data_IF_037533347061
#
_entry.id   IF_037533347061
#
_cell.length_a   1.000
_cell.length_b   1.000
_cell.length_c   1.000
_cell.angle_alpha   90.00
_cell.angle_beta   90.00
_cell.angle_gamma   90.00
#
_symmetry.space_group_name_H-M   'P 1'
#
loop_
_entity.id
_entity.type
_entity.pdbx_description
1 polymer ?
#
# COMPACT_ATOMS: atom_id res chain seq x y z
N UNK A 1 28.15 0.14 -7.06
CA UNK A 1 27.39 1.20 -6.99
C UNK A 1 26.60 0.98 -5.56
N UNK A 2 26.61 2.80 -4.87
CA UNK A 2 26.37 3.00 -3.79
C UNK A 2 24.13 3.04 -4.50
N UNK A 3 23.11 2.97 -3.22
CA UNK A 3 22.05 3.11 -3.93
C UNK A 3 21.34 4.18 -4.04
N UNK A 4 22.27 5.40 -4.30
CA UNK A 4 22.56 7.14 -4.74
C UNK A 4 22.92 6.96 -6.25
N UNK A 5 23.55 6.39 -6.35
CA UNK A 5 24.16 5.63 -8.48
C UNK A 5 22.97 5.29 -8.85
N UNK A 6 21.93 3.84 -8.16
CA UNK A 6 20.83 3.15 -8.92
C UNK A 6 19.34 4.61 -8.95
N UNK A 7 19.72 5.72 -8.03
CA UNK A 7 18.49 6.22 -7.70
C UNK A 7 18.86 7.33 -8.59
N UNK A 8 20.15 7.81 -8.81
CA UNK A 8 20.24 8.83 -9.73
C UNK A 8 20.29 8.89 -11.23
N UNK A 9 21.07 7.50 -11.60
CA UNK A 9 20.97 7.56 -13.15
C UNK A 9 19.93 7.13 -13.46
N UNK A 10 19.20 5.40 -13.00
CA UNK A 10 18.00 5.10 -13.91
C UNK A 10 16.82 6.09 -13.66
N UNK A 11 16.88 6.79 -12.29
CA UNK A 11 14.98 6.89 -12.72
C UNK A 11 15.10 8.62 -12.79
N UNK A 12 15.79 9.52 -12.69
CA UNK A 12 16.40 11.29 -13.06
C UNK A 12 16.80 10.87 -14.63
N UNK A 13 17.52 10.15 -15.13
CA UNK A 13 18.32 9.31 -16.24
C UNK A 13 16.90 9.83 -17.49
N UNK A 14 16.01 8.87 -17.33
CA UNK A 14 15.42 8.04 -18.35
C UNK A 14 14.18 9.04 -18.04
N UNK A 15 13.45 9.40 -16.76
CA UNK A 15 12.67 10.82 -16.81
C UNK A 15 12.89 12.12 -17.43
N UNK A 16 14.64 11.97 -17.35
CA UNK A 16 14.99 13.09 -17.80
C UNK A 16 15.21 13.48 -19.99
N UNK A 17 15.22 12.08 -20.09
CA UNK A 17 15.11 11.43 -21.47
C UNK A 17 13.62 11.42 -22.06
N UNK A 18 12.42 11.02 -21.37
CA UNK A 18 10.79 11.09 -21.50
C UNK A 18 10.83 12.59 -21.90
N UNK A 19 11.22 13.79 -20.94
CA UNK A 19 10.87 14.90 -20.71
C UNK A 19 11.45 15.58 -21.93
N UNK A 20 12.74 14.89 -22.45
CA UNK A 20 13.00 16.35 -23.14
C UNK A 20 13.48 15.61 -24.67
N UNK A 21 13.27 14.71 -24.66
CA UNK A 21 13.67 13.82 -26.14
C UNK A 21 11.99 13.16 -26.70
N UNK A 22 11.57 14.21 -27.17
CA UNK A 22 10.25 13.83 -27.88
C UNK A 22 10.39 12.69 -29.07
N UNK A 23 10.88 12.28 -29.54
CA UNK A 23 11.44 10.68 -30.38
C UNK A 23 11.29 9.39 -28.86
N UNK A 24 12.06 9.59 -28.24
CA UNK A 24 12.21 8.29 -27.34
C UNK A 24 10.34 8.46 -26.30
N UNK A 25 10.08 9.71 -26.31
CA UNK A 25 8.94 10.02 -25.56
C UNK A 25 7.72 9.70 -26.52
N UNK A 26 7.48 9.56 -27.82
CA UNK A 26 7.03 9.06 -28.60
C UNK A 26 6.82 7.49 -28.53
N UNK A 27 8.66 7.20 -28.47
CA UNK A 27 8.59 5.28 -28.50
C UNK A 27 7.80 4.79 -27.22
N UNK A 28 8.35 5.31 -26.34
CA UNK A 28 7.76 5.18 -25.15
C UNK A 28 6.30 4.62 -24.72
N UNK A 29 5.66 5.87 -25.46
CA UNK A 29 4.23 5.89 -25.51
C UNK A 29 3.81 4.39 -26.31
N UNK A 30 4.43 4.58 -27.33
CA UNK A 30 3.70 3.95 -27.94
C UNK A 30 3.82 2.12 -27.97
N UNK A 31 4.88 1.42 -27.09
CA UNK A 31 4.80 0.26 -26.40
C UNK A 31 4.07 0.51 -25.52
N UNK A 32 2.91 1.21 -24.68
CA UNK A 32 1.71 1.35 -23.96
C UNK A 32 0.91 0.92 -25.19
N UNK A 33 0.97 1.74 -26.37
CA UNK A 33 -0.22 1.38 -26.90
C UNK A 33 -0.16 0.60 -27.81
N UNK A 34 0.64 -0.09 -27.77
CA UNK A 34 0.90 -1.44 -29.19
C UNK A 34 0.80 -3.11 -27.74
N UNK A 35 0.93 -2.30 -26.05
CA UNK A 35 0.46 -3.46 -25.35
C UNK A 35 -1.18 -3.55 -25.20
N UNK A 36 -1.45 -2.87 -24.96
CA UNK A 36 -3.41 -2.64 -24.96
C UNK A 36 -3.64 -2.77 -25.97
N UNK A 37 -3.62 -2.83 -27.46
CA UNK A 37 -3.87 -2.74 -28.95
C UNK A 37 -3.88 -4.48 -28.98
N UNK A 38 -2.39 -5.00 -28.49
CA UNK A 38 -2.53 -6.68 -28.33
C UNK A 38 -3.15 -6.99 -27.36
N UNK A 39 -3.61 -7.17 -26.35
CA UNK A 39 -4.53 -7.68 -25.47
C UNK A 39 -5.30 -7.51 -26.27
N UNK A 40 -6.19 -6.62 -26.74
CA UNK A 40 -7.88 -6.32 -27.24
C UNK A 40 -7.55 -6.97 -28.60
N UNK A 41 -6.96 -6.86 -29.49
CA UNK A 41 -7.09 -7.58 -30.38
C UNK A 41 -6.83 -9.21 -30.72
N UNK A 42 -5.42 -9.55 -30.21
CA UNK A 42 -4.90 -10.94 -30.15
C UNK A 42 -5.72 -11.46 -28.60
N UNK A 43 -5.92 -10.62 -27.70
CA UNK A 43 -5.89 -11.97 -26.48
C UNK A 43 -7.37 -11.41 -26.27
N UNK A 44 -7.97 -11.16 -27.23
CA UNK A 44 -9.62 -10.52 -26.88
C UNK A 44 -9.77 -10.02 -25.74
N UNK A 45 -9.22 -9.65 -25.19
CA UNK A 45 -9.52 -8.84 -23.48
C UNK A 45 -10.30 -7.57 -23.39
N UNK A 46 -11.73 -8.25 -22.81
CA UNK A 46 -13.06 -7.38 -22.48
C UNK A 46 -12.97 -5.92 -22.46
N UNK A 47 -11.77 -5.52 -21.39
CA UNK A 47 -11.59 -4.73 -20.23
C UNK A 47 -10.31 -4.83 -20.03
N UNK A 48 -9.49 -3.84 -19.93
CA UNK A 48 -7.99 -3.22 -19.91
C UNK A 48 -7.83 -2.31 -18.70
N UNK A 49 -7.19 -3.04 -17.75
CA UNK A 49 -6.51 -1.78 -16.18
C UNK A 49 -5.01 -1.33 -17.04
N UNK A 50 -4.81 -0.28 -16.88
CA UNK A 50 -3.83 0.57 -16.91
C UNK A 50 -2.75 0.43 -15.52
N UNK A 51 -1.85 -0.18 -15.33
CA UNK A 51 -1.42 -0.26 -14.15
C UNK A 51 0.32 0.94 -14.46
N UNK A 52 0.85 1.55 -13.71
CA UNK A 52 1.61 2.55 -13.90
C UNK A 52 2.14 2.85 -12.36
N UNK A 53 3.77 3.44 -12.26
CA UNK A 53 4.23 3.35 -11.22
C UNK A 53 5.60 4.48 -11.34
N UNK A 54 5.83 5.54 -11.01
CA UNK A 54 6.83 6.14 -10.98
C UNK A 54 6.20 7.01 -12.22
N UNK A 55 7.98 7.34 -13.39
CA UNK A 55 8.05 7.62 -14.33
C UNK A 55 6.87 6.99 -15.41
N UNK A 56 6.53 5.85 -14.94
CA UNK A 56 5.40 4.59 -15.61
C UNK A 56 3.99 5.37 -15.75
N UNK A 57 3.87 6.44 -14.71
CA UNK A 57 3.08 7.10 -14.70
C UNK A 57 2.53 8.27 -16.12
N UNK A 58 3.71 9.02 -16.55
CA UNK A 58 3.76 9.86 -17.33
C UNK A 58 3.51 9.67 -18.35
N UNK A 59 4.14 8.16 -18.80
CA UNK A 59 4.12 7.55 -20.31
C UNK A 59 2.94 6.75 -20.28
N UNK A 60 2.42 6.16 -19.77
CA UNK A 60 0.57 5.70 -19.60
C UNK A 60 -0.22 6.67 -19.65
N UNK A 61 -0.18 7.79 -18.68
CA UNK A 61 -0.96 9.05 -19.04
C UNK A 61 -0.74 9.32 -20.39
N UNK A 62 0.66 9.94 -20.79
CA UNK A 62 0.61 10.35 -22.08
C UNK A 62 0.36 9.48 -23.38
N UNK A 63 0.34 7.84 -23.08
CA UNK A 63 -0.17 7.32 -24.52
C UNK A 63 -1.85 7.43 -24.19
N UNK A 64 -2.31 7.40 -23.16
CA UNK A 64 -3.55 7.48 -22.90
C UNK A 64 -4.38 8.91 -23.49
N UNK A 65 -3.69 9.56 -23.10
CA UNK A 65 -4.08 11.07 -23.90
C UNK A 65 -3.25 11.67 -24.73
N UNK A 66 -2.46 11.12 -25.63
CA UNK A 66 -1.85 11.44 -27.28
C UNK A 66 -2.93 11.30 -28.13
N UNK A 67 -3.20 12.80 -28.27
CA UNK A 67 -4.04 13.26 -29.82
C UNK A 67 -3.41 12.26 -31.14
N UNK A 68 -2.15 11.95 -31.43
CA UNK A 68 -1.57 11.63 -32.53
C UNK A 68 -1.77 10.39 -32.27
N UNK A 69 -1.90 9.36 -31.08
CA UNK A 69 -2.07 7.59 -30.77
C UNK A 69 -3.45 7.53 -30.82
N UNK A 70 -4.39 8.50 -31.23
CA UNK A 70 -6.28 8.22 -31.06
C UNK A 70 -6.59 8.49 -32.80
N UNK A 71 -5.82 9.50 -34.06
CA UNK A 71 -6.42 9.72 -34.79
C UNK A 71 -6.64 8.30 -35.65
N UNK A 72 -6.90 7.97 -36.78
CA UNK A 72 -7.64 7.05 -37.86
C UNK A 72 -6.25 6.41 -38.47
N UNK A 73 -5.94 5.03 -38.29
CA UNK A 73 -4.98 4.41 -38.24
C UNK A 73 -3.93 4.40 -37.43
N UNK A 74 -3.96 5.10 -36.20
CA UNK A 74 -3.04 5.17 -34.93
C UNK A 74 -2.73 3.93 -34.31
N UNK A 75 -1.77 3.83 -33.41
CA UNK A 75 -1.80 2.77 -32.24
C UNK A 75 -2.58 2.55 -31.73
N UNK A 76 -3.54 3.75 -31.30
CA UNK A 76 -4.37 3.01 -29.83
C UNK A 76 -6.21 3.36 -30.70
N UNK A 77 -6.29 2.67 -31.54
CA UNK A 77 -7.79 2.66 -32.00
C UNK A 77 -8.92 3.08 -31.35
N UNK A 78 -9.64 3.79 -31.76
CA UNK A 78 -10.83 4.41 -30.78
C UNK A 78 -11.30 2.93 -30.18
N UNK A 79 -12.04 1.71 -30.87
CA UNK A 79 -12.36 0.75 -30.41
C UNK A 79 -11.41 -0.10 -29.21
N UNK A 80 -10.18 0.06 -29.47
CA UNK A 80 -9.18 -0.60 -28.34
C UNK A 80 -9.25 0.39 -27.37
N UNK A 81 -8.98 1.75 -27.36
CA UNK A 81 -9.27 2.80 -26.30
C UNK A 81 -10.36 2.83 -25.76
N UNK A 82 -11.68 2.31 -25.66
CA UNK A 82 -12.87 1.96 -25.48
C UNK A 82 -12.73 1.13 -24.52
N UNK A 83 -11.91 -0.41 -24.94
CA UNK A 83 -11.43 -1.38 -23.76
C UNK A 83 -10.70 -0.80 -22.30
N UNK A 84 -10.19 0.01 -22.57
CA UNK A 84 -9.66 0.81 -21.42
C UNK A 84 -10.34 1.47 -20.24
N UNK A 85 -10.53 0.81 -19.02
CA UNK A 85 -11.67 1.32 -18.20
C UNK A 85 -11.13 1.96 -16.93
N UNK A 86 -9.51 1.41 -16.95
CA UNK A 86 -9.15 2.15 -15.67
C UNK A 86 -7.91 2.62 -15.78
N UNK A 87 -7.05 3.68 -15.09
CA UNK A 87 -6.00 3.94 -15.30
C UNK A 87 -6.07 3.84 -13.43
N UNK A 88 -4.68 3.27 -12.83
CA UNK A 88 -4.22 3.40 -11.55
C UNK A 88 -2.41 3.42 -11.24
N UNK A 89 -2.44 4.98 -10.86
CA UNK A 89 -1.24 5.46 -10.45
C UNK A 89 -0.23 5.21 -9.39
N UNK A 90 0.83 4.73 -8.88
CA UNK A 90 1.52 4.79 -8.37
C UNK A 90 2.53 5.61 -7.70
N UNK A 91 2.45 6.35 -6.86
CA UNK A 91 3.54 7.35 -7.00
C UNK A 91 4.00 8.01 -7.97
N UNK A 92 3.29 8.68 -8.22
CA UNK A 92 3.24 9.36 -9.68
C UNK A 92 3.81 10.67 -10.08
N UNK A 93 5.32 10.88 -11.00
CA UNK A 93 5.60 11.65 -11.21
C UNK A 93 4.89 12.42 -12.14
N UNK A 94 3.50 12.39 -12.47
CA UNK A 94 3.60 13.76 -13.07
C UNK A 94 3.18 15.06 -12.69
N UNK A 95 3.37 15.50 -11.04
CA UNK A 95 3.71 16.47 -10.39
C UNK A 95 4.64 17.01 -11.16
N UNK A 96 6.11 16.47 -11.51
CA UNK A 96 7.23 16.81 -11.71
C UNK A 96 7.53 17.02 -12.86
N UNK A 97 6.70 16.26 -14.00
CA UNK A 97 6.60 16.07 -15.16
C UNK A 97 5.91 17.78 -15.57
N UNK A 98 4.86 18.00 -14.78
CA UNK A 98 4.03 19.15 -14.81
C UNK A 98 4.70 20.42 -14.56
N UNK A 99 5.45 20.45 -13.29
CA UNK A 99 6.54 21.67 -12.96
C UNK A 99 8.05 21.69 -13.46
N UNK A 100 8.37 20.52 -14.40
CA UNK A 100 9.65 20.96 -15.23
C UNK A 100 9.16 21.16 -16.53
N UNK A 101 8.03 20.79 -17.40
CA UNK A 101 8.10 20.61 -18.61
C UNK A 101 5.87 20.85 -18.19
N UNK A 102 6.01 22.26 -17.79
CA UNK A 102 3.96 22.18 -18.28
C UNK A 102 3.13 22.56 -19.33
N UNK A 103 4.10 22.15 -20.33
CA UNK A 103 3.41 22.40 -21.79
C UNK A 103 3.55 20.70 -22.50
N UNK A 104 3.99 20.12 -21.98
CA UNK A 104 3.93 18.58 -21.88
C UNK A 104 3.21 17.91 -20.85
N UNK A 105 2.32 16.83 -21.85
CA UNK A 105 1.73 15.64 -20.71
C UNK A 105 0.00 16.71 -20.44
N UNK A 106 -0.55 17.79 -21.02
CA UNK A 106 -0.91 18.16 -21.14
C UNK A 106 -2.82 18.23 -21.71
N UNK A 107 -2.50 16.61 -21.89
CA UNK A 107 -3.93 15.98 -22.24
C UNK A 107 -4.94 16.04 -21.45
N UNK A 108 -6.02 15.55 -21.52
CA UNK A 108 -7.29 14.94 -20.65
C UNK A 108 -7.25 13.69 -21.15
N UNK A 109 -7.36 12.95 -19.87
CA UNK A 109 -7.78 11.36 -19.96
C UNK A 109 -9.50 11.38 -20.50
N UNK A 110 -9.61 10.42 -21.22
CA UNK A 110 -10.60 9.68 -21.94
C UNK A 110 -12.18 10.01 -20.91
N UNK A 111 -13.49 10.26 -21.56
CA UNK A 111 -14.29 10.69 -19.88
C UNK A 111 -15.03 8.94 -19.64
N UNK A 112 -14.77 8.08 -20.23
CA UNK A 112 -14.72 6.24 -19.69
C UNK A 112 -13.72 5.83 -18.54
N UNK A 113 -12.37 6.65 -18.39
CA UNK A 113 -11.69 5.63 -17.58
C UNK A 113 -11.78 6.52 -16.47
N UNK A 114 -11.81 5.46 -15.72
CA UNK A 114 -11.17 5.34 -13.89
C UNK A 114 -10.13 5.83 -14.02
N UNK A 115 -9.63 7.06 -13.10
CA UNK A 115 -8.14 7.43 -12.46
C UNK A 115 -8.42 7.23 -10.81
N UNK A 116 -7.61 6.03 -10.57
CA UNK A 116 -7.17 6.01 -8.99
C UNK A 116 -5.94 5.93 -8.85
N UNK A 117 -5.65 7.36 -8.28
CA UNK A 117 -3.87 7.59 -7.90
C UNK A 117 -3.86 7.61 -6.40
N UNK A 118 -2.67 6.83 -6.25
CA UNK A 118 -2.84 6.09 -4.92
C UNK A 118 -0.80 6.72 -5.21
N UNK A 119 -0.51 7.80 -3.82
CA UNK A 119 0.42 8.20 -3.24
C UNK A 119 0.82 8.51 -2.05
N UNK A 120 2.23 8.76 -1.35
CA UNK A 120 2.32 8.63 0.02
C UNK A 120 3.19 10.06 0.28
N UNK A 121 2.61 10.49 1.32
CA UNK A 121 3.32 11.69 1.64
C UNK A 121 4.68 11.93 1.83
N UNK A 122 5.27 10.55 2.48
CA UNK A 122 6.72 10.76 2.63
C UNK A 122 7.19 10.04 0.98
N UNK A 123 6.81 9.69 0.00
CA UNK A 123 7.67 9.77 -1.54
C UNK A 123 8.06 11.20 -1.46
N UNK A 124 8.98 10.96 -2.20
CA UNK A 124 9.68 12.25 -2.62
C UNK A 124 8.74 12.73 -4.38
N UNK A 125 8.39 11.74 -4.86
CA UNK A 125 7.98 11.80 -6.33
C UNK A 125 6.45 12.44 -6.65
N UNK A 126 5.57 12.14 -5.86
CA UNK A 126 4.17 12.88 -6.16
C UNK A 126 4.46 13.65 -5.05
N UNK A 127 4.82 13.78 -3.63
CA UNK A 127 4.40 13.61 -2.33
C UNK A 127 3.32 14.49 -1.97
N UNK A 128 2.04 14.48 -2.86
CA UNK A 128 0.87 15.19 -2.85
C UNK A 128 0.09 14.54 -4.29
N UNK A 129 -1.30 14.87 -4.05
CA UNK A 129 -2.00 14.69 -5.27
C UNK A 129 -1.92 14.92 -6.32
N UNK A 130 -2.18 14.50 -7.17
CA UNK A 130 -2.41 14.89 -8.94
C UNK A 130 -2.60 16.99 -8.98
N UNK A 131 -1.41 17.57 -9.49
CA UNK A 131 -1.69 19.21 -9.07
C UNK A 131 -0.86 19.52 -10.45
N UNK A 132 -1.89 19.59 -11.37
CA UNK A 132 -1.49 20.14 -13.13
C UNK A 132 -1.24 21.76 -13.05
N UNK A 133 -0.48 21.80 -13.98
CA UNK A 133 -0.82 23.72 -13.97
C UNK A 133 -2.34 24.10 -14.19
N UNK A 134 -1.94 25.83 -14.22
CA UNK A 134 -3.23 26.16 -13.76
C UNK A 134 -4.06 26.45 -15.16
N UNK A 135 -5.30 26.08 -15.37
CA UNK A 135 -5.97 26.09 -16.74
C UNK A 135 -5.82 24.80 -17.41
N UNK A 136 -5.15 23.58 -17.18
CA UNK A 136 -5.09 22.46 -17.44
C UNK A 136 -5.92 21.49 -17.16
N UNK A 137 -7.13 21.00 -17.80
CA UNK A 137 -8.01 19.52 -17.55
C UNK A 137 -7.23 18.49 -17.78
N UNK A 138 -6.94 17.43 -16.96
CA UNK A 138 -6.27 15.96 -17.21
C UNK A 138 -7.46 15.17 -16.94
N UNK A 139 -8.57 15.23 -16.30
CA UNK A 139 -9.77 14.60 -16.17
C UNK A 139 -10.92 14.81 -16.15
N UNK A 140 -11.95 14.35 -17.44
CA UNK A 140 -13.15 14.57 -17.30
C UNK A 140 -13.90 13.61 -17.75
N UNK A 141 -14.35 13.16 -16.57
CA UNK A 141 -15.38 11.61 -16.57
C UNK A 141 -16.34 12.30 -17.41
N UNK A 142 -17.36 11.41 -17.89
CA UNK A 142 -18.63 11.26 -18.37
C UNK A 142 -19.08 11.10 -17.07
N UNK A 143 -20.77 11.47 -17.14
CA UNK A 143 -21.99 11.44 -16.23
C UNK A 143 -21.98 9.70 -15.97
N UNK A 144 -21.88 8.61 -16.59
CA UNK A 144 -21.77 7.30 -16.30
C UNK A 144 -21.06 7.23 -15.51
N UNK A 145 -19.69 7.16 -15.94
CA UNK A 145 -18.08 7.10 -14.93
C UNK A 145 -18.55 7.63 -13.61
N UNK A 146 -19.01 9.22 -13.58
CA UNK A 146 -19.17 9.60 -12.12
C UNK A 146 -20.58 9.24 -11.14
N UNK A 147 -21.42 8.83 -11.63
CA UNK A 147 -22.29 7.88 -11.13
C UNK A 147 -21.74 6.41 -10.78
N UNK A 148 -20.97 5.73 -11.61
CA UNK A 148 -19.93 4.57 -11.52
C UNK A 148 -19.25 4.23 -10.52
N UNK A 149 -18.57 5.51 -10.63
CA UNK A 149 -17.35 5.62 -9.18
C UNK A 149 -17.66 6.73 -8.09
N UNK A 150 -18.47 7.41 -7.63
CA UNK A 150 -19.45 8.06 -7.23
C UNK A 150 -18.61 9.48 -7.02
N UNK A 151 -17.64 10.07 -8.06
CA UNK A 151 -16.74 10.86 -8.40
C UNK A 151 -17.60 12.21 -7.69
N UNK A 152 -17.07 13.07 -7.31
CA UNK A 152 -17.47 14.42 -7.09
C UNK A 152 -16.52 15.75 -8.01
N UNK A 153 -17.32 16.55 -8.77
CA UNK A 153 -16.78 17.72 -8.99
C UNK A 153 -16.29 18.86 -7.85
N UNK A 154 -14.69 19.38 -7.74
CA UNK A 154 -13.88 19.96 -7.08
C UNK A 154 -13.44 20.95 -7.23
N UNK A 155 -13.29 22.10 -6.45
CA UNK A 155 -12.84 22.90 -7.26
C UNK A 155 -11.02 23.05 -7.34
N UNK A 156 -11.02 22.35 -6.44
CA UNK A 156 -9.50 21.90 -6.07
C UNK A 156 -9.25 20.67 -6.04
N UNK A 157 -7.75 19.85 -6.68
CA UNK A 157 -7.15 18.99 -6.85
C UNK A 157 -7.63 18.26 -5.34
N UNK A 158 -7.00 18.89 -4.56
CA UNK A 158 -6.44 18.99 -3.16
C UNK A 158 -8.21 18.08 -2.52
N UNK A 159 -8.32 17.31 -2.13
CA UNK A 159 -9.09 16.16 -1.14
C UNK A 159 -9.63 16.79 0.13
N UNK A 160 -8.80 17.55 0.49
CA UNK A 160 -9.11 18.36 1.93
C UNK A 160 -9.52 19.43 1.51
N UNK A 161 -9.67 20.70 0.72
CA UNK A 161 -9.92 21.63 0.54
C UNK A 161 -11.29 21.93 0.37
N UNK A 162 -11.84 21.02 0.02
CA UNK A 162 -13.67 21.01 -0.21
C UNK A 162 -14.46 21.00 1.61
N UNK A 163 -14.26 21.87 2.17
CA UNK A 163 -14.29 21.98 3.61
C UNK A 163 -14.10 21.46 4.79
N UNK A 164 -13.22 20.96 4.53
CA UNK A 164 -11.90 20.28 5.77
C UNK A 164 -13.47 19.00 6.07
N UNK A 165 -14.11 18.44 5.20
CA UNK A 165 -14.28 17.10 5.55
C UNK A 165 -13.56 16.24 4.52
N UNK A 166 -12.65 15.47 4.26
CA UNK A 166 -12.10 14.45 3.84
C UNK A 166 -12.82 13.20 3.51
N UNK A 167 -14.03 13.24 3.49
CA UNK A 167 -15.38 12.13 3.46
C UNK A 167 -15.42 12.38 1.60
N UNK A 168 -15.26 10.68 1.09
CA UNK A 168 -15.04 10.85 -0.72
C UNK A 168 -16.91 10.74 -0.38
N UNK A 169 -17.48 11.18 -1.80
CA UNK A 169 -18.55 10.70 -1.94
C UNK A 169 -19.18 9.62 -1.61
N UNK A 170 -20.12 9.11 -1.52
CA UNK A 170 -21.04 7.88 -1.35
C UNK A 170 -21.84 7.91 -2.87
N UNK A 171 -22.11 6.75 -3.06
CA UNK A 171 -22.94 6.21 -4.43
C UNK A 171 -23.98 5.08 -3.28
N UNK A 172 -25.50 5.46 -3.34
CA UNK A 172 -26.81 4.60 -3.42
C UNK A 172 -26.58 2.87 -4.13
N UNK A 173 -27.15 2.08 -3.25
CA UNK A 173 -27.30 0.97 -4.05
C UNK A 173 -27.97 0.52 -5.11
N UNK A 174 -29.24 1.75 -5.78
CA UNK A 174 -30.04 1.75 -6.58
C UNK A 174 -29.29 2.22 -8.02
N UNK A 175 -27.88 2.88 -7.52
CA UNK A 175 -26.85 3.72 -8.67
C UNK A 175 -27.49 5.48 -8.70
N UNK A 176 -28.48 5.33 -7.89
CA UNK A 176 -28.23 6.68 -7.46
C UNK A 176 -27.03 7.30 -7.09
N UNK A 177 -26.19 8.02 -7.62
CA UNK A 177 -25.04 8.80 -7.17
C UNK A 177 -26.29 9.56 -6.21
N UNK A 178 -25.55 9.63 -4.86
CA UNK A 178 -26.09 10.25 -3.41
C UNK A 178 -24.81 11.22 -2.38
N UNK A 179 -24.40 12.21 -2.77
CA UNK A 179 -23.53 13.09 -1.86
C UNK A 179 -24.51 12.89 -0.32
N UNK A 180 -23.63 13.03 0.17
CA UNK A 180 -23.64 13.60 2.00
C UNK A 180 -23.49 14.86 1.96
N UNK A 181 -24.58 15.97 2.14
CA UNK A 181 -24.13 17.19 2.16
C UNK A 181 -24.47 17.43 4.00
N UNK A 182 -23.10 17.93 4.34
CA UNK A 182 -23.33 18.40 5.36
C UNK A 182 -23.81 19.72 5.52
N UNK A 183 -25.00 20.10 5.95
CA UNK A 183 -25.44 20.60 5.88
C UNK A 183 -25.77 21.48 7.77
N UNK A 184 -24.08 22.10 7.76
CA UNK A 184 -23.88 22.98 9.01
C UNK A 184 -24.07 24.18 9.07
N UNK A 185 -25.60 23.91 9.20
CA UNK A 185 -25.85 25.19 10.29
C UNK A 185 -27.08 25.09 10.42
N UNK A 186 -28.19 25.13 11.79
CA UNK A 186 -29.39 25.29 12.18
C UNK A 186 -29.86 26.40 11.10
N UNK A 187 -31.30 26.55 10.23
CA UNK A 187 -31.75 27.04 9.36
C UNK A 187 -31.06 27.35 8.76
N UNK A 188 -29.97 26.37 7.69
CA UNK A 188 -29.74 26.40 5.92
C UNK A 188 -30.70 26.02 5.32
N UNK A 189 -31.02 26.88 4.46
CA UNK A 189 -31.72 26.17 3.24
C UNK A 189 -31.43 24.77 2.61
N UNK A 190 -31.89 23.87 2.66
CA UNK A 190 -31.93 22.62 2.09
C UNK A 190 -32.42 22.74 0.58
N UNK A 191 -31.74 21.81 -0.29
CA UNK A 191 -31.69 21.62 -1.68
C UNK A 191 -33.04 21.56 -1.99
N UNK A 192 -34.49 20.45 -1.36
CA UNK A 192 -35.63 21.14 -1.33
C UNK A 192 -36.51 21.36 -0.58
N UNK A 193 -35.85 22.88 -0.14
CA UNK A 193 -36.47 24.38 0.36
C UNK A 193 -36.73 24.13 1.66
N UNK A 194 -36.86 22.93 1.81
CA UNK A 194 -36.55 22.90 3.77
C UNK A 194 -35.58 23.51 4.76
N UNK A 195 -35.80 23.73 5.77
CA UNK A 195 -34.37 24.34 6.69
C UNK A 195 -33.95 23.42 7.67
N UNK A 196 -32.54 23.16 7.95
CA UNK A 196 -31.72 22.10 8.76
C UNK A 196 -32.14 22.37 10.35
N UNK A 197 -32.87 22.06 11.19
CA UNK A 197 -33.57 22.27 12.28
C UNK A 197 -32.24 21.56 13.54
N UNK A 198 -31.35 20.84 13.18
CA UNK A 198 -30.25 20.31 13.77
C UNK A 198 -29.09 19.94 12.89
N UNK A 199 -28.01 19.59 13.07
CA UNK A 199 -26.74 19.46 12.70
C UNK A 199 -27.33 17.67 11.67
N UNK A 200 -28.05 18.35 10.72
CA UNK A 200 -28.67 17.02 10.04
C UNK A 200 -28.21 16.77 8.80
N UNK A 201 -27.66 15.62 8.52
CA UNK A 201 -27.08 15.18 7.72
C UNK A 201 -28.03 14.44 6.37
N UNK A 202 -28.27 15.16 5.31
CA UNK A 202 -28.93 15.33 4.14
C UNK A 202 -28.40 14.58 2.98
N UNK A 203 -29.25 13.21 2.31
CA UNK A 203 -28.90 12.68 1.44
C UNK A 203 -29.26 13.63 0.15
N UNK A 204 -28.18 13.73 -0.62
CA UNK A 204 -28.20 14.77 -1.84
C UNK A 204 -27.88 13.91 -3.24
N UNK A 205 -28.98 13.58 -4.06
CA UNK A 205 -28.40 12.85 -5.46
C UNK A 205 -26.99 13.55 -5.51
N UNK A 206 -26.01 13.09 -6.17
CA UNK A 206 -24.67 13.24 -6.53
C UNK A 206 -25.21 13.60 -8.23
N UNK A 207 -25.42 14.73 -8.25
CA UNK A 207 -25.73 15.55 -9.56
C UNK A 207 -24.36 15.51 -10.68
N UNK A 208 -24.49 15.32 -11.50
CA UNK A 208 -22.93 15.28 -12.28
C UNK A 208 -23.30 16.70 -13.28
N UNK A 209 -22.08 17.32 -12.37
CA UNK A 209 -22.33 18.82 -12.98
C UNK A 209 -21.14 18.77 -14.36
N UNK A 210 -21.98 19.25 -15.45
CA UNK A 210 -21.06 19.18 -17.02
C UNK A 210 -20.31 20.28 -16.71
N UNK A 211 -19.76 21.39 -15.64
CA UNK A 211 -19.07 22.61 -15.68
C UNK A 211 -18.50 22.21 -14.53
N UNK A 212 -18.60 21.16 -14.06
CA UNK A 212 -18.02 20.74 -12.62
C UNK A 212 -16.49 20.39 -13.04
N UNK A 213 -15.47 20.84 -11.90
CA UNK A 213 -14.11 20.45 -12.74
C UNK A 213 -13.87 18.71 -11.68
N UNK A 214 -13.68 17.85 -12.54
CA UNK A 214 -13.28 16.71 -11.62
C UNK A 214 -11.57 16.45 -11.36
N UNK A 215 -11.50 15.33 -10.85
CA UNK A 215 -9.94 14.89 -10.19
C UNK A 215 -10.11 13.19 -10.15
N UNK A 216 -9.08 12.79 -10.23
CA UNK A 216 -8.66 11.52 -9.63
C UNK A 216 -9.34 10.91 -8.25
N UNK A 217 -9.27 9.88 -8.30
CA UNK A 217 -9.92 8.93 -6.89
C UNK A 217 -8.33 9.50 -6.39
N UNK A 218 -7.89 9.93 -5.04
CA UNK A 218 -6.34 10.41 -4.54
C UNK A 218 -6.54 9.88 -3.32
N UNK A 219 -6.08 9.01 -3.12
CA UNK A 219 -5.65 8.16 -1.95
C UNK A 219 -4.16 8.04 -1.54
N UNK A 220 -4.44 8.74 -0.62
CA UNK A 220 -3.08 9.22 0.22
C UNK A 220 -2.59 7.30 1.57
N UNK A 221 -1.69 6.78 0.87
CA UNK A 221 -1.23 5.94 1.75
C UNK A 221 0.09 5.89 2.72
N UNK A 222 0.06 5.26 3.86
CA UNK A 222 1.44 5.56 4.56
C UNK A 222 2.27 4.29 4.44
N UNK A 223 3.40 3.72 3.79
CA UNK A 223 4.35 3.10 3.52
C UNK A 223 5.33 3.04 4.82
N UNK A 224 6.50 3.27 4.85
CA UNK A 224 7.42 2.95 6.24
C UNK A 224 7.76 4.68 6.25
N UNK A 225 7.39 5.56 5.68
CA UNK A 225 7.38 6.94 6.18
C UNK A 225 9.28 7.44 6.12
N UNK A 226 9.76 6.91 4.90
CA UNK A 226 11.45 7.09 5.08
C UNK A 226 11.57 7.08 3.24
N UNK A 227 11.79 8.73 3.01
CA UNK A 227 11.86 9.20 1.87
C UNK A 227 12.62 8.76 0.82
N UNK A 228 13.91 8.13 1.70
CA UNK A 228 14.70 7.57 0.28
C UNK A 228 13.96 6.25 -0.40
N UNK A 229 13.20 5.69 0.43
CA UNK A 229 13.00 4.59 -0.03
C UNK A 229 11.15 4.07 0.05
N UNK A 230 10.38 5.19 0.49
CA UNK A 230 9.05 5.34 -0.11
C UNK A 230 8.40 5.14 -0.95
N UNK A 231 9.18 5.56 -2.14
CA UNK A 231 8.27 5.68 -3.80
C UNK A 231 8.33 3.51 -3.87
N UNK A 232 9.42 2.64 -3.76
CA UNK A 232 9.27 1.72 -4.34
C UNK A 232 8.38 0.67 -3.52
N UNK A 233 8.17 1.03 -2.02
CA UNK A 233 7.86 0.56 -1.53
C UNK A 233 5.67 0.21 -0.96
N UNK A 234 5.26 0.94 -2.20
CA UNK A 234 3.61 0.44 -2.34
C UNK A 234 3.37 -0.86 -2.70
N UNK A 235 4.48 -1.72 -3.11
CA UNK A 235 4.10 -3.37 -3.42
C UNK A 235 4.38 -3.80 -1.71
N UNK A 236 4.98 -3.36 -1.02
CA UNK A 236 5.12 -4.28 0.02
C UNK A 236 4.20 -3.94 0.95
N UNK A 237 3.05 -2.36 0.74
CA UNK A 237 1.96 -2.26 1.60
C UNK A 237 0.96 -3.01 1.86
N UNK A 238 0.93 -4.45 1.74
CA UNK A 238 0.08 -5.26 1.72
C UNK A 238 -1.60 -4.63 2.17
N UNK A 239 -1.63 -3.51 3.09
CA UNK A 239 -2.32 -3.32 4.01
C UNK A 239 -3.61 -2.11 3.58
N UNK A 240 -2.78 -1.18 3.03
CA UNK A 240 -3.52 0.06 2.17
C UNK A 240 -3.31 -0.29 0.64
N UNK A 241 -2.01 -0.32 -0.19
CA UNK A 241 -1.96 0.31 -1.15
C UNK A 241 -2.49 -1.73 -1.61
N UNK A 242 -1.82 -2.87 -1.74
CA UNK A 242 -2.62 -4.13 -2.29
C UNK A 242 -4.11 -4.26 -2.05
N UNK A 243 -4.49 -4.10 -0.90
CA UNK A 243 -6.18 -4.09 -0.69
C UNK A 243 -6.97 -3.51 -1.46
N UNK A 244 -6.54 -2.24 -1.47
CA UNK A 244 -7.07 -1.66 -2.40
C UNK A 244 -6.66 -1.62 -3.79
N UNK A 245 -6.04 -2.10 -3.93
CA UNK A 245 -5.59 -2.17 -5.44
C UNK A 245 -6.36 -3.71 -6.51
N UNK A 246 -6.30 -4.67 -5.27
CA UNK A 246 -6.72 -5.57 -5.59
C UNK A 246 -8.39 -5.44 -5.74
N UNK A 247 -8.60 -4.90 -4.82
CA UNK A 247 -10.31 -4.36 -4.67
C UNK A 247 -10.69 -3.66 -5.95
N UNK A 248 -9.43 -2.36 -7.30
CA UNK A 248 -9.97 -1.92 -7.96
C UNK A 248 -9.83 -3.00 -9.06
N UNK A 249 -9.12 -3.90 -8.99
CA UNK A 249 -9.06 -4.70 -10.44
C UNK A 249 -10.49 -5.73 -10.18
N UNK A 250 -10.48 -6.33 -9.35
CA UNK A 250 -11.76 -7.51 -9.06
C UNK A 250 -13.03 -7.42 -8.99
N UNK A 251 -13.42 -5.61 -9.15
CA UNK A 251 -14.83 -5.29 -9.94
C UNK A 251 -14.83 -3.78 -10.14
N UNK A 252 -15.37 -3.18 -11.57
CA UNK A 252 -15.87 -2.13 -12.03
C UNK A 252 -15.72 -0.81 -10.85
N UNK A 253 -16.70 -1.36 -9.60
CA UNK A 253 -16.94 -0.13 -8.15
C UNK A 253 -16.08 -1.11 -7.26
N UNK A 254 -15.02 -0.19 -6.68
CA UNK A 254 -14.14 -1.21 -5.95
C UNK A 254 -14.73 -2.03 -4.76
N UNK A 255 -16.08 -1.09 -4.33
CA UNK A 255 -16.60 -1.12 -2.87
C UNK A 255 -17.08 -2.75 -3.54
N UNK A 256 -17.54 -3.28 -4.08
CA UNK A 256 -18.57 -4.38 -4.42
C UNK A 256 -17.42 -5.71 -4.77
N UNK A 257 -15.71 -5.53 -4.77
CA UNK A 257 -15.35 -6.59 -4.79
C UNK A 257 -14.89 -7.21 -3.23
N UNK A 258 -14.70 -8.80 -3.55
CA UNK A 258 -14.28 -9.90 -2.07
C UNK A 258 -12.81 -9.20 -1.55
N UNK A 259 -12.56 -8.51 -2.80
CA UNK A 259 -11.03 -8.13 -1.90
C UNK A 259 -11.29 -6.60 -0.80
N UNK A 260 -12.53 -6.35 -1.02
CA UNK A 260 -13.08 -4.90 -0.43
C UNK A 260 -13.05 -4.99 1.26
N UNK A 261 -12.14 -4.54 2.03
CA UNK A 261 -12.33 -5.01 3.58
C UNK A 261 -13.24 -4.07 4.53
N UNK A 262 -13.66 -3.30 3.58
CA UNK A 262 -14.61 -2.71 4.32
C UNK A 262 -16.19 -3.13 4.44
N UNK A 263 -16.55 -3.52 5.77
CA UNK A 263 -17.98 -3.88 5.79
C UNK A 263 -18.79 -3.27 4.82
N UNK A 264 -19.25 -3.90 3.61
CA UNK A 264 -20.24 -3.93 3.07
C UNK A 264 -21.44 -3.99 3.58
N UNK A 265 -21.53 -4.01 5.05
CA UNK A 265 -22.49 -4.14 6.19
C UNK A 265 -23.62 -3.24 5.49
N UNK A 266 -24.51 -3.70 5.31
CA UNK A 266 -25.84 -3.75 4.08
C UNK A 266 -27.06 -3.41 5.71
N UNK A 267 -26.67 -2.14 6.38
CA UNK A 267 -27.91 -1.69 7.13
C UNK A 267 -29.27 -1.57 6.87
N UNK A 268 -30.04 -2.73 6.49
CA UNK A 268 -31.05 -2.35 6.22
C UNK A 268 -32.15 -1.71 6.47
N UNK A 269 -31.85 -0.51 7.39
CA UNK A 269 -32.88 0.44 7.54
C UNK A 269 -32.01 1.40 8.43
N UNK A 270 -32.17 2.46 7.73
CA UNK A 270 -31.53 3.61 8.19
C UNK A 270 -30.13 3.88 7.94
N UNK A 271 -29.92 4.70 7.11
CA UNK A 271 -28.30 5.50 6.40
C UNK A 271 -27.21 4.27 7.01
N UNK A 272 -26.45 4.45 5.72
CA UNK A 272 -25.69 3.64 4.97
C UNK A 272 -24.46 4.81 5.74
N UNK A 273 -23.61 4.49 6.36
CA UNK A 273 -22.49 5.51 7.03
C UNK A 273 -20.98 4.59 6.34
N UNK A 274 -21.22 5.33 5.14
CA UNK A 274 -19.71 4.53 4.68
C UNK A 274 -19.04 6.03 4.62
N UNK A 275 -18.75 6.41 6.47
CA UNK A 275 -17.67 7.45 6.54
C UNK A 275 -16.44 6.32 6.38
N UNK A 276 -15.61 7.61 5.56
CA UNK A 276 -14.37 6.93 4.61
C UNK A 276 -14.05 6.13 5.31
N UNK A 277 -13.89 4.38 5.35
CA UNK A 277 -13.26 3.64 6.02
C UNK A 277 -11.67 3.40 5.41
N UNK A 278 -11.78 3.97 4.13
CA UNK A 278 -10.23 5.04 4.20
C UNK A 278 -9.30 4.87 5.64
N UNK A 279 -10.08 6.06 6.42
CA UNK A 279 -10.14 6.63 7.51
C UNK A 279 -10.07 5.36 8.74
N UNK A 280 -10.89 4.57 8.87
CA UNK A 280 -10.93 3.48 9.84
C UNK A 280 -10.43 2.50 9.46
N UNK A 281 -9.95 1.98 8.34
CA UNK A 281 -8.61 1.14 7.41
C UNK A 281 -7.32 1.73 7.97
N UNK A 282 -7.32 2.97 7.63
CA UNK A 282 -5.84 3.95 7.97
C UNK A 282 -5.62 3.75 9.54
N UNK A 283 -6.92 3.95 10.07
CA UNK A 283 -7.11 4.24 11.89
C UNK A 283 -7.04 3.07 12.54
N UNK A 284 -7.36 1.60 11.64
CA UNK A 284 -6.81 0.36 12.35
C UNK A 284 -5.15 -0.10 11.86
N UNK A 285 -4.67 0.44 10.79
CA UNK A 285 -3.34 -0.38 10.40
C UNK A 285 -2.44 0.70 10.82
N UNK A 286 -2.71 2.32 11.23
CA UNK A 286 -2.27 2.82 12.55
C UNK A 286 -2.37 2.07 13.45
N UNK A 287 -3.38 1.88 14.40
CA UNK A 287 -3.34 0.87 15.38
C UNK A 287 -2.76 -0.29 15.65
N UNK A 288 -2.36 -0.65 14.43
CA UNK A 288 -1.68 -2.24 14.36
C UNK A 288 -0.11 -1.70 14.58
N UNK A 289 0.24 -0.83 13.67
CA UNK A 289 1.09 -0.54 13.67
C UNK A 289 2.17 0.55 14.73
N UNK A 290 1.32 1.13 15.49
CA UNK A 290 1.24 1.42 16.91
C UNK A 290 1.59 -0.17 17.95
N UNK A 291 0.85 -1.13 18.28
CA UNK A 291 0.94 -2.11 18.53
C UNK A 291 1.97 -2.60 18.26
N UNK A 292 1.95 -2.90 17.05
CA UNK A 292 3.87 -3.46 16.44
C UNK A 292 4.45 -2.88 16.79
N UNK A 293 5.12 -1.60 16.75
CA UNK A 293 6.33 -0.75 17.18
C UNK A 293 6.06 -0.42 18.85
N UNK A 294 5.09 -0.91 19.55
CA UNK A 294 4.89 -1.38 21.13
C UNK A 294 5.46 -2.62 21.67
N UNK A 295 5.38 -3.75 20.95
CA UNK A 295 5.77 -4.84 20.99
C UNK A 295 7.54 -5.54 20.40
N UNK A 296 7.85 -4.51 19.53
CA UNK A 296 8.99 -4.40 19.16
C UNK A 296 9.79 -3.56 20.18
N UNK A 297 9.40 -2.51 20.63
CA UNK A 297 10.12 -1.30 21.86
C UNK A 297 10.11 -2.19 22.80
N UNK A 298 9.03 -2.90 23.04
CA UNK A 298 9.18 -4.07 24.10
C UNK A 298 10.15 -5.18 24.65
N UNK A 299 9.76 -5.53 23.62
CA UNK A 299 11.01 -6.48 23.13
C UNK A 299 12.72 -6.13 23.10
N UNK A 300 12.82 -5.26 22.42
CA UNK A 300 14.38 -4.56 22.82
C UNK A 300 14.55 -4.60 24.16
N UNK A 301 13.28 -3.75 25.24
CA UNK A 301 13.70 -3.32 26.21
C UNK A 301 13.98 -4.07 27.25
N UNK A 302 13.54 -5.43 27.12
CA UNK A 302 13.56 -6.76 27.69
C UNK A 302 14.77 -7.67 27.92
N UNK A 303 15.13 -7.06 25.92
CA UNK A 303 17.04 -7.48 25.87
C UNK A 303 17.39 -7.29 26.16
N UNK A 304 17.38 -5.55 26.78
CA UNK A 304 18.42 -4.58 27.39
C UNK A 304 18.39 -4.73 29.07
N UNK A 305 17.20 -5.06 28.85
CA UNK A 305 17.18 -5.57 30.96
C UNK A 305 18.02 -7.35 31.02
N UNK A 306 17.89 -7.80 30.01
CA UNK A 306 18.45 -9.47 29.97
C UNK A 306 20.13 -8.91 30.09
N UNK A 307 20.64 -8.21 28.86
CA UNK A 307 21.84 -8.04 29.08
C UNK A 307 22.34 -6.79 30.51
N UNK A 308 21.78 -6.50 30.65
CA UNK A 308 22.15 -5.86 32.10
C UNK A 308 22.04 -6.56 33.28
N UNK A 309 20.86 -7.82 33.43
CA UNK A 309 21.40 -8.51 33.96
C UNK A 309 22.34 -9.82 34.00
N UNK A 310 22.50 -10.08 32.79
CA UNK A 310 23.88 -10.70 32.67
C UNK A 310 25.48 -10.24 32.89
N UNK A 311 25.13 -9.32 32.83
CA UNK A 311 26.74 -8.15 33.03
C UNK A 311 26.63 -8.20 34.54
N UNK A 312 25.18 -7.86 35.48
CA UNK A 312 25.64 -8.09 36.62
C UNK A 312 25.96 -9.49 37.57
N UNK A 313 25.55 -10.26 36.57
CA UNK A 313 26.04 -12.00 36.98
C UNK A 313 27.22 -12.02 36.55
N UNK A 314 27.46 -11.83 35.79
CA UNK A 314 29.09 -11.77 35.30
C UNK A 314 30.18 -10.90 36.56
N UNK A 315 29.50 -9.45 36.50
CA UNK A 315 30.54 -9.11 37.67
C UNK A 315 30.53 -9.66 39.06
N UNK A 316 29.48 -10.29 39.71
CA UNK A 316 29.33 -11.22 40.90
C UNK A 316 30.49 -12.17 40.84
N UNK A 317 30.63 -12.79 39.61
CA UNK A 317 31.70 -13.72 39.68
C UNK A 317 30.70 -15.33 39.18
N UNK A 318 29.80 -14.92 39.28
CA UNK A 318 28.31 -16.18 38.75
C UNK A 318 29.29 -17.15 37.64
N UNK A 319 29.21 -16.19 36.43
CA UNK A 319 29.50 -16.80 35.25
C UNK A 319 31.33 -17.12 35.02
N UNK A 320 31.82 -16.65 35.88
CA UNK A 320 33.41 -17.23 35.77
C UNK A 320 33.57 -18.63 35.99
N UNK A 321 35.00 -19.60 35.49
CA UNK A 321 35.13 -20.67 35.46
C UNK A 321 34.49 -21.64 36.83
N UNK A 322 34.97 -20.93 37.89
CA UNK A 322 35.03 -20.92 38.95
C UNK A 322 33.22 -20.92 40.07
N UNK A 323 32.40 -19.98 39.42
CA UNK A 323 31.43 -19.88 39.87
C UNK A 323 29.87 -21.02 39.24
N UNK A 324 29.39 -21.00 40.11
CA UNK A 324 27.91 -21.94 40.15
C UNK A 324 27.61 -22.05 38.82
N UNK A 325 27.10 -21.25 37.89
CA UNK A 325 26.44 -21.10 37.24
C UNK A 325 27.28 -21.29 35.43
N UNK A 326 29.16 -21.18 35.73
CA UNK A 326 29.78 -21.35 35.06
C UNK A 326 30.43 -22.73 35.04
N UNK A 327 30.35 -23.35 36.35
CA UNK A 327 30.45 -24.83 36.72
C UNK A 327 29.28 -25.75 35.85
N UNK A 328 28.05 -25.48 36.53
CA UNK A 328 26.87 -26.02 35.43
C UNK A 328 27.15 -26.10 34.16
N UNK A 329 27.58 -24.95 33.51
CA UNK A 329 27.49 -25.29 31.61
C UNK A 329 28.90 -25.58 31.50
N UNK A 330 30.09 -25.58 31.91
CA UNK A 330 31.39 -26.33 31.74
C UNK A 330 30.87 -27.87 31.96
N UNK A 331 30.61 -28.12 33.20
CA UNK A 331 30.73 -29.69 33.67
C UNK A 331 29.40 -30.63 33.42
N UNK A 332 28.20 -29.74 33.06
CA UNK A 332 26.78 -30.40 31.96
C UNK A 332 26.25 -29.82 30.85
N UNK A 333 27.07 -29.24 30.28
CA UNK A 333 26.31 -28.86 28.57
C UNK A 333 27.75 -28.95 28.09
N UNK A 334 28.91 -28.63 28.43
CA UNK A 334 30.20 -29.12 27.67
C UNK A 334 30.97 -30.38 27.79
N UNK A 335 30.44 -31.10 28.92
CA UNK A 335 31.46 -32.06 29.82
C UNK A 335 29.80 -33.48 29.07
N UNK A 336 29.04 -33.27 28.79
CA UNK A 336 27.93 -34.01 28.42
C UNK A 336 27.73 -34.42 26.93
N UNK A 337 27.92 -32.72 26.24
CA UNK A 337 26.92 -32.42 24.78
C UNK A 337 28.52 -32.37 23.50
N UNK A 338 28.94 -31.67 24.37
CA UNK A 338 30.41 -30.88 23.41
C UNK A 338 32.13 -31.33 23.98
N UNK A 339 32.14 -32.45 24.26
CA UNK A 339 33.49 -32.81 24.87
C UNK A 339 34.25 -33.44 23.59
N UNK A 340 33.66 -33.61 22.09
CA UNK A 340 34.77 -33.35 20.85
C UNK A 340 34.81 -31.85 20.64
N UNK A 341 34.02 -30.81 21.05
CA UNK A 341 34.23 -29.41 20.59
C UNK A 341 35.32 -28.62 20.91
N UNK A 342 35.14 -28.98 22.39
CA UNK A 342 35.67 -28.24 23.81
C UNK A 342 36.99 -27.81 23.62
N UNK A 343 37.67 -29.15 23.52
CA UNK A 343 39.21 -29.46 23.65
C UNK A 343 40.23 -28.16 22.70
N UNK A 344 39.25 -28.09 21.57
CA UNK A 344 40.44 -27.18 20.31
C UNK A 344 40.17 -25.54 20.36
N UNK A 345 38.17 -25.31 20.90
CA UNK A 345 38.46 -24.29 21.32
C UNK A 345 38.81 -23.43 22.46
N UNK A 346 39.01 -24.35 23.76
CA UNK A 346 39.63 -24.04 24.57
C UNK A 346 41.17 -23.81 24.75
N UNK A 347 41.73 -24.72 23.75
CA UNK A 347 43.46 -24.33 23.57
C UNK A 347 43.20 -23.31 22.47
N UNK A 348 42.50 -22.99 21.65
CA UNK A 348 42.55 -21.90 20.94
C UNK A 348 42.05 -20.56 21.66
N UNK A 349 41.36 -20.20 22.65
CA UNK A 349 41.63 -18.94 23.96
C UNK A 349 42.31 -18.88 24.65
N UNK A 350 43.16 -20.20 25.29
CA UNK A 350 44.17 -20.13 26.16
C UNK A 350 45.02 -19.47 25.67
N UNK A 351 45.72 -19.88 24.38
CA UNK A 351 46.86 -19.20 22.82
C UNK A 351 45.96 -18.08 22.73
N UNK A 352 44.92 -17.24 22.69
CA UNK A 352 45.11 -16.57 21.97
C UNK A 352 44.85 -15.70 23.76
N UNK A 353 44.70 -15.87 24.76
CA UNK A 353 45.36 -15.04 26.05
C UNK A 353 46.45 -15.03 26.18
N UNK A 354 47.05 -15.79 25.96
CA UNK A 354 48.61 -15.92 26.24
C UNK A 354 49.12 -14.68 25.16
N UNK A 355 48.87 -14.41 23.79
CA UNK A 355 49.33 -13.29 22.87
C UNK A 355 48.64 -11.62 23.30
N UNK A 356 47.72 -11.96 23.66
CA UNK A 356 47.05 -10.35 24.27
C UNK A 356 47.60 -9.62 25.05
N UNK A 357 47.92 -8.36 25.19
CA UNK A 357 48.45 -7.90 26.47
C UNK A 357 47.53 -7.79 27.83
N UNK A 358 47.37 -7.80 28.97
CA UNK A 358 47.10 -7.84 29.91
C UNK A 358 45.94 -7.36 30.17
N UNK A 359 45.89 -5.69 29.76
CA UNK A 359 44.66 -4.54 29.60
C UNK A 359 43.61 -5.21 28.70
N UNK A 360 44.08 -6.00 27.79
CA UNK A 360 42.63 -7.07 26.96
C UNK A 360 42.47 -8.46 27.38
N UNK A 361 43.06 -8.93 28.61
CA UNK A 361 42.80 -10.34 28.95
C UNK A 361 40.99 -10.18 29.23
N UNK A 362 40.33 -9.71 29.95
CA UNK A 362 38.84 -9.00 30.02
C UNK A 362 38.17 -9.45 28.32
N UNK A 363 38.75 -8.95 27.67
CA UNK A 363 37.98 -8.93 25.83
C UNK A 363 37.72 -10.46 25.51
N UNK A 364 39.15 -11.25 25.69
CA UNK A 364 39.17 -12.38 25.52
C UNK A 364 38.27 -13.61 26.17
N UNK A 365 38.15 -13.04 27.69
CA UNK A 365 37.44 -13.51 28.42
C UNK A 365 36.16 -13.53 28.33
N UNK A 366 35.93 -12.31 27.62
CA UNK A 366 34.00 -11.53 27.22
C UNK A 366 33.76 -12.51 25.80
N UNK A 367 34.74 -13.22 24.83
CA UNK A 367 34.73 -13.90 23.20
C UNK A 367 34.62 -15.43 24.27
N UNK A 368 35.43 -15.68 25.13
CA UNK A 368 35.17 -16.66 25.38
C UNK A 368 34.37 -17.08 26.09
N UNK A 369 33.28 -16.40 26.66
CA UNK A 369 31.95 -16.53 27.05
C UNK A 369 31.21 -16.18 26.65
N UNK A 370 31.11 -15.26 25.36
CA UNK A 370 29.88 -15.62 24.42
C UNK A 370 28.97 -16.22 23.47
N UNK A 371 29.84 -17.78 23.34
CA UNK A 371 28.85 -18.78 22.94
C UNK A 371 27.98 -18.93 23.92
N UNK A 372 28.09 -18.57 25.12
CA UNK A 372 27.37 -19.15 26.28
C UNK A 372 26.18 -18.21 26.66
N UNK A 373 26.35 -17.22 26.22
CA UNK A 373 25.59 -16.04 26.47
C UNK A 373 24.94 -16.23 25.09
N UNK A 374 25.06 -16.46 24.18
CA UNK A 374 24.68 -16.86 22.74
C UNK A 374 23.55 -17.88 23.03
N UNK A 375 23.78 -19.30 23.64
CA UNK A 375 23.29 -20.13 23.76
C UNK A 375 22.11 -20.11 24.91
N UNK A 376 22.52 -19.30 26.10
CA UNK A 376 21.51 -18.87 27.03
C UNK A 376 20.49 -17.66 26.69
N UNK A 377 20.82 -17.07 25.61
CA UNK A 377 19.50 -16.41 24.91
C UNK A 377 18.64 -17.07 24.04
N UNK A 378 19.44 -18.14 23.31
CA UNK A 378 18.38 -18.82 22.21
C UNK A 378 17.77 -19.60 23.21
N UNK A 379 18.14 -20.22 24.47
CA UNK A 379 17.16 -21.11 25.07
C UNK A 379 16.42 -19.97 26.16
N UNK A 380 16.36 -18.68 26.07
CA UNK A 380 15.36 -18.03 26.88
C UNK A 380 14.30 -17.59 25.72
N UNK A 381 14.96 -17.44 24.98
CA UNK A 381 14.22 -16.74 23.77
C UNK A 381 12.77 -17.96 23.04
N UNK A 382 13.47 -19.11 23.38
CA UNK A 382 12.54 -20.00 22.42
C UNK A 382 11.23 -20.16 23.01
N UNK A 383 10.57 -20.14 24.46
CA UNK A 383 9.64 -19.94 25.00
C UNK A 383 9.01 -18.16 24.27
N UNK A 384 8.95 -17.75 24.21
CA UNK A 384 8.66 -16.45 22.81
C UNK A 384 8.54 -17.01 21.71
N UNK A 385 8.75 -17.66 20.67
CA UNK A 385 9.02 -17.75 19.48
C UNK A 385 7.89 -19.07 19.77
N UNK A 386 7.67 -19.89 20.74
CA UNK A 386 6.44 -20.77 20.66
C UNK A 386 5.13 -20.47 21.22
N UNK A 387 5.03 -19.29 21.77
CA UNK A 387 3.55 -18.40 22.17
C UNK A 387 3.39 -17.61 20.74
N UNK A 388 4.20 -16.69 19.88
CA UNK A 388 4.01 -15.93 18.60
C UNK A 388 3.27 -16.52 17.69
N UNK A 389 3.52 -18.23 17.65
CA UNK A 389 2.61 -18.98 17.01
C UNK A 389 1.20 -19.71 16.88
N UNK A 390 1.04 -19.56 17.97
CA UNK A 390 -0.65 -19.75 18.70
C UNK A 390 -1.66 -18.92 18.14
N UNK A 391 -1.19 -17.86 17.81
CA UNK A 391 -1.82 -16.79 17.97
C UNK A 391 -2.35 -16.28 16.40
N UNK A 392 -2.06 -17.39 15.64
CA UNK A 392 -2.73 -16.98 14.28
C UNK A 392 -3.31 -17.64 13.63
N UNK A 393 -3.84 -18.68 14.58
CA UNK A 393 -4.56 -20.33 14.19
C UNK A 393 -5.96 -19.86 15.07
N UNK A 394 -6.07 -19.36 15.75
CA UNK A 394 -7.67 -19.14 16.93
C UNK A 394 -8.83 -18.17 16.14
N UNK A 395 -8.71 -17.76 14.70
CA UNK A 395 -9.81 -16.96 14.54
C UNK A 395 -10.51 -17.90 13.45
N UNK A 396 -10.77 -18.83 14.22
CA UNK A 396 -12.41 -20.08 14.05
C UNK A 396 -13.31 -19.27 14.17
N UNK A 397 -14.06 -18.83 13.50
CA UNK A 397 -15.60 -18.06 13.49
C UNK A 397 -16.37 -19.15 14.73
N UNK A 398 -16.80 -18.37 15.91
CA UNK A 398 -17.16 -18.58 17.00
C UNK A 398 -18.81 -18.32 16.24
N UNK A 399 -19.41 -19.42 15.00
CA UNK A 399 -20.81 -19.43 14.62
C UNK A 399 -21.55 -19.68 15.83
N UNK A 400 -22.46 -18.46 16.32
CA UNK A 400 -23.48 -18.57 17.34
C UNK A 400 -25.01 -19.30 17.08
N UNK A 401 -24.79 -20.94 16.90
CA UNK A 401 -25.53 -21.73 16.46
C UNK A 401 -26.60 -21.12 17.54
N UNK A 402 -28.04 -20.67 17.01
CA UNK A 402 -29.61 -19.73 17.45
C UNK A 402 -30.28 -20.31 16.60
N UNK A 403 -31.13 -21.31 16.99
CA UNK A 403 -32.48 -21.91 16.58
C UNK A 403 -33.11 -21.81 14.73
N UNK A 404 -33.34 -22.42 14.69
CA UNK A 404 -34.19 -22.79 13.52
C UNK A 404 -35.76 -22.89 13.52
N UNK A 405 -36.44 -21.81 12.60
CA UNK A 405 -37.81 -21.93 12.10
C UNK A 405 -37.93 -22.08 10.75
N UNK A 406 -38.58 -23.04 9.86
CA UNK A 406 -38.63 -23.29 8.47
C UNK A 406 -39.40 -21.94 7.42
N UNK A 407 -38.73 -21.74 6.79
CA UNK A 407 -39.33 -21.43 5.43
C UNK A 407 -39.10 -21.19 4.26
N UNK A 408 -39.01 -22.31 3.54
CA UNK A 408 -38.81 -23.00 2.25
C UNK A 408 -39.27 -21.55 1.09
N UNK A 409 -38.33 -20.82 0.37
CA UNK A 409 -38.88 -20.43 -0.85
C UNK A 409 -37.32 -20.50 -1.51
N UNK A 410 -37.57 -21.28 -2.50
CA UNK A 410 -36.73 -22.14 -3.61
C UNK A 410 -36.11 -20.72 -4.40
N UNK A 411 -34.83 -20.12 -4.35
CA UNK A 411 -34.68 -19.37 -5.75
C UNK A 411 -33.19 -20.07 -6.71
N UNK A 412 -33.36 -19.45 -7.63
CA UNK A 412 -32.95 -20.39 -8.82
C UNK A 412 -31.36 -20.27 -9.03
N UNK A 413 -30.81 -21.23 -9.26
CA UNK A 413 -29.71 -21.39 -9.40
C UNK A 413 -29.12 -20.42 -10.84
N UNK A 414 -27.98 -19.69 -10.22
CA UNK A 414 -27.21 -18.82 -11.75
C UNK A 414 -25.92 -19.77 -12.05
N UNK A 415 -25.50 -19.83 -12.83
CA UNK A 415 -24.31 -20.12 -13.70
C UNK A 415 -23.35 -19.70 -13.55
N UNK A 416 -22.00 -20.48 -13.31
CA UNK A 416 -20.65 -20.45 -12.52
C UNK A 416 -20.04 -19.06 -13.98
N UNK A 417 -19.16 -17.85 -13.40
CA UNK A 417 -18.71 -17.34 -14.51
C UNK A 417 -17.01 -18.26 -14.40
N UNK A 418 -16.55 -17.72 -15.46
CA UNK A 418 -15.04 -18.91 -15.41
C UNK A 418 -14.04 -17.71 -15.22
N UNK A 419 -13.32 -18.20 -14.24
CA UNK A 419 -12.00 -17.64 -13.75
C UNK A 419 -10.98 -17.05 -14.64
N UNK A 420 -11.04 -15.54 -14.33
CA UNK A 420 -10.20 -14.32 -14.65
C UNK A 420 -8.66 -15.10 -14.61
N UNK A 421 -7.77 -15.23 -15.84
CA UNK A 421 -6.50 -15.08 -16.18
C UNK A 421 -5.59 -14.02 -16.03
N UNK A 422 -5.27 -13.99 -15.13
CA UNK A 422 -3.81 -12.83 -14.92
C UNK A 422 -2.87 -13.74 -15.65
N UNK A 423 -2.23 -12.87 -16.48
CA UNK A 423 -0.47 -13.29 -17.21
C UNK A 423 0.65 -12.07 -16.36
N UNK A 424 0.74 -12.41 -15.56
CA UNK A 424 2.19 -11.81 -15.23
C UNK A 424 3.48 -12.19 -15.95
N UNK A 425 3.61 -11.41 -16.97
CA UNK A 425 4.95 -11.34 -17.81
C UNK A 425 6.51 -11.08 -16.91
N UNK A 426 7.27 -12.35 -17.18
CA UNK A 426 8.28 -12.38 -16.67
C UNK A 426 9.56 -11.71 -17.39
N UNK A 427 10.39 -10.71 -16.83
CA UNK A 427 11.28 -9.96 -17.67
C UNK A 427 11.93 -10.99 -18.23
N UNK A 428 12.26 -11.17 -19.66
CA UNK A 428 13.52 -11.72 -19.89
C UNK A 428 14.74 -10.45 -21.25
N UNK A 429 16.37 -10.71 -20.38
CA UNK A 429 16.99 -9.71 -21.00
C UNK A 429 16.48 -9.59 -22.83
N UNK A 430 17.28 -8.94 -23.05
CA UNK A 430 18.05 -8.55 -24.62
C UNK A 430 18.55 -7.44 -24.65
N UNK A 431 19.90 -6.90 -24.90
CA UNK A 431 20.79 -6.00 -25.67
C UNK A 431 21.66 -4.90 -24.96
#
# INVERSE_FOLDING_TARGET
GSVLDSLVQIQIGEFYTYLNDRLQAANMRRQVAASINWLVKNQHCESVSVIAHSGGCDIAFGALTDLALKQAGALLEPEVLKRVNKLITFGSSLNHSWLLAPTVQVGCLPEHIHWLDIWSAYDSVPGKWPNPPSGVTVFKPSEHLVRAQGLLARPAADPSTANGDPTPARVSEDGAGVEWVRVTRKGQKLPDGSRANNDTYTWVPVTYDPRGRYWPVSEEVTNRMIVLIDHGLYWSNSEQVLVRFASEIDADFYQRSRFWRGDAGYVANSAMRIQGRTANLQQAVRDRRTRVSLLAAGRLLFGLLALAVAVVIAMLGFTSPDGEIGKFVLDYLFGTILNVLTGPVGNFFNWLASIVPPWLAGVVGFLRAAPVYVAGSIIVDLPAFTCGRSSATDSTVRTRTGAASPSTRSQPRRPDRPLVRSSVMPNTHFG
#
